data_IF_889328818094
#
_entry.id   IF_889328818094
#
_cell.length_a   1.000
_cell.length_b   1.000
_cell.length_c   1.000
_cell.angle_alpha   90.00
_cell.angle_beta   90.00
_cell.angle_gamma   90.00
#
_symmetry.space_group_name_H-M   'P 1'
#
loop_
_entity.id
_entity.type
_entity.pdbx_description
1 polymer ?
#
# COMPACT_ATOMS: atom_id res chain seq x y z
N UNK A 1 -2.28 -6.53 5.58
CA UNK A 1 -1.54 -5.45 6.49
C UNK A 1 -1.67 -4.38 6.35
N UNK A 2 -2.57 -3.97 7.84
CA UNK A 2 -3.34 -2.69 7.47
C UNK A 2 -3.20 -1.74 8.39
N UNK A 3 -1.78 -1.43 8.31
CA UNK A 3 -0.81 -0.71 9.18
C UNK A 3 -1.63 1.25 9.17
N UNK A 4 -1.30 2.43 9.86
CA UNK A 4 -1.89 3.52 9.53
C UNK A 4 -0.23 4.45 9.48
N UNK A 5 -0.52 5.48 8.34
CA UNK A 5 0.60 6.09 8.18
C UNK A 5 0.84 6.79 9.75
N UNK A 6 1.85 7.31 10.32
CA UNK A 6 2.54 8.00 11.36
C UNK A 6 1.57 9.18 11.52
N UNK A 7 1.83 9.80 12.46
CA UNK A 7 1.50 11.11 12.50
C UNK A 7 2.20 12.32 11.85
N UNK A 8 3.58 11.67 11.79
CA UNK A 8 4.57 12.38 10.97
C UNK A 8 4.53 12.14 9.67
N UNK A 9 3.86 11.14 9.17
CA UNK A 9 3.85 11.31 7.44
C UNK A 9 3.28 12.04 6.89
N UNK A 10 2.44 13.09 7.78
CA UNK A 10 1.23 13.63 7.44
C UNK A 10 1.67 15.24 6.93
N UNK A 11 2.97 15.38 7.68
CA UNK A 11 4.31 16.94 7.95
C UNK A 11 5.25 16.30 7.06
N UNK A 12 5.77 17.42 6.53
CA UNK A 12 7.00 17.63 5.66
C UNK A 12 8.25 17.00 6.72
N UNK A 13 8.79 15.89 5.96
CA UNK A 13 9.73 15.44 6.57
C UNK A 13 11.38 14.82 5.79
N UNK A 14 12.43 15.22 6.68
CA UNK A 14 13.54 14.85 5.88
C UNK A 14 13.97 13.21 5.66
N UNK A 15 14.22 13.09 4.61
CA UNK A 15 14.98 11.69 4.63
C UNK A 15 15.75 12.21 3.72
N UNK A 16 17.07 10.85 3.16
CA UNK A 16 18.48 11.08 2.41
C UNK A 16 17.98 11.38 1.31
N UNK A 17 16.77 10.85 0.77
CA UNK A 17 17.02 11.21 -0.41
C UNK A 17 15.92 12.88 -0.79
N UNK A 18 15.72 13.47 0.07
CA UNK A 18 14.87 14.50 -0.19
C UNK A 18 14.13 14.85 0.84
N UNK A 19 12.52 15.32 0.59
CA UNK A 19 11.80 16.01 1.47
C UNK A 19 10.51 14.82 1.29
N UNK A 20 10.29 14.34 1.98
CA UNK A 20 8.59 13.88 1.68
C UNK A 20 7.69 14.55 2.22
N UNK A 21 6.79 15.37 1.08
CA UNK A 21 6.10 16.68 1.23
C UNK A 21 4.65 16.02 2.26
N UNK A 22 4.52 17.10 2.73
CA UNK A 22 3.11 16.95 3.89
C UNK A 22 1.90 16.70 3.12
N UNK A 23 1.21 15.97 3.87
CA UNK A 23 -0.62 15.95 3.34
C UNK A 23 -1.31 17.33 3.73
N UNK A 24 -2.19 17.72 2.99
CA UNK A 24 -3.01 18.96 2.68
C UNK A 24 -4.02 19.03 3.96
N UNK A 25 -3.95 17.95 4.92
CA UNK A 25 -4.67 17.96 6.09
C UNK A 25 -3.60 17.18 7.48
N UNK A 26 -4.08 17.28 8.70
CA UNK A 26 -3.34 16.43 9.51
C UNK A 26 -3.69 15.09 9.89
N UNK A 27 -2.83 14.63 10.96
CA UNK A 27 -3.25 13.49 11.12
C UNK A 27 -4.72 13.08 12.35
N UNK A 28 -4.84 14.14 12.58
CA UNK A 28 -5.94 14.40 13.67
C UNK A 28 -6.84 14.33 12.86
N UNK A 29 -7.11 15.19 11.88
CA UNK A 29 -8.62 14.90 10.74
C UNK A 29 -8.59 13.53 10.18
N UNK A 30 -7.47 13.32 9.90
CA UNK A 30 -7.71 11.68 9.05
C UNK A 30 -8.04 10.71 10.07
N UNK A 31 -7.64 10.50 11.21
CA UNK A 31 -7.90 9.64 11.64
C UNK A 31 -9.06 8.81 12.13
N UNK A 32 -10.54 9.74 12.17
CA UNK A 32 -11.76 9.26 12.56
C UNK A 32 -11.60 7.62 10.81
N UNK A 33 -11.02 8.37 10.19
CA UNK A 33 -11.28 7.39 9.09
C UNK A 33 -10.62 6.09 8.89
N UNK A 34 -9.53 6.35 9.62
CA UNK A 34 -8.55 5.07 9.69
C UNK A 34 -9.12 4.22 10.86
N UNK A 35 -9.90 4.89 11.80
CA UNK A 35 -10.70 4.18 12.79
C UNK A 35 -12.22 3.07 11.89
N UNK A 36 -12.32 3.79 11.27
CA UNK A 36 -13.76 3.17 10.14
C UNK A 36 -13.24 2.27 9.55
N UNK A 37 -11.93 2.47 8.69
CA UNK A 37 -11.59 1.67 7.89
C UNK A 37 -11.04 0.05 8.45
N UNK A 38 -10.44 0.66 9.80
CA UNK A 38 -10.52 -0.78 10.65
C UNK A 38 -11.31 -1.49 11.32
N UNK A 39 -12.45 -0.59 11.64
CA UNK A 39 -13.63 -1.63 11.89
C UNK A 39 -14.15 -2.56 10.24
N UNK A 40 -14.13 -1.53 9.54
CA UNK A 40 -14.71 -2.20 7.90
C UNK A 40 -13.91 -3.42 7.76
N UNK A 41 -12.68 -3.24 7.97
CA UNK A 41 -11.62 -4.61 7.33
C UNK A 41 -11.71 -5.70 8.59
N UNK A 42 -12.12 -5.16 9.72
CA UNK A 42 -12.13 -6.28 10.80
C UNK A 42 -10.70 -6.23 11.46
N UNK A 43 -9.46 -5.01 11.37
CA UNK A 43 -8.36 -4.70 11.65
C UNK A 43 -8.06 -5.88 13.08
N UNK A 44 -7.29 -6.75 13.27
CA UNK A 44 -6.77 -7.54 14.13
C UNK A 44 -4.96 -6.31 14.67
N UNK A 45 -5.07 -5.95 15.61
CA UNK A 45 -3.82 -5.30 16.26
C UNK A 45 -4.30 -4.76 18.03
N UNK A 46 -3.20 -4.18 18.27
CA UNK A 46 -2.65 -4.31 19.87
C UNK A 46 -2.03 -3.07 20.12
N UNK A 47 -2.56 -1.95 20.64
CA UNK A 47 -2.23 -0.69 20.71
C UNK A 47 -1.29 -0.48 21.88
N UNK A 48 0.08 0.26 22.05
CA UNK A 48 0.90 0.33 23.16
C UNK A 48 1.96 -1.16 22.79
N UNK A 49 2.14 -1.11 21.91
CA UNK A 49 3.47 -1.69 21.38
C UNK A 49 4.78 -1.03 20.60
N UNK A 50 3.70 -0.84 19.29
CA UNK A 50 4.20 0.62 18.66
C UNK A 50 4.62 1.43 18.92
N UNK A 51 6.12 1.86 19.44
CA UNK A 51 6.34 2.91 19.78
C UNK A 51 6.28 4.65 18.76
N UNK A 52 5.70 4.27 17.88
CA UNK A 52 5.41 5.35 16.44
C UNK A 52 4.05 5.23 16.36
N UNK A 53 3.40 4.66 16.69
CA UNK A 53 1.61 4.12 17.29
C UNK A 53 1.15 5.17 17.07
N UNK A 54 0.21 6.01 15.86
CA UNK A 54 -0.37 7.21 16.11
C UNK A 54 -1.49 7.45 17.18
N UNK A 55 -2.77 8.43 17.16
CA UNK A 55 -3.51 8.18 18.27
C UNK A 55 -4.51 7.62 17.69
N UNK A 56 -5.48 6.69 18.47
CA UNK A 56 -6.87 5.75 17.81
C UNK A 56 -7.68 6.17 18.54
N UNK A 57 -8.74 7.09 17.95
CA UNK A 57 -10.53 7.65 18.70
C UNK A 57 -10.99 6.21 19.39
N UNK A 58 -10.59 5.18 18.27
CA UNK A 58 -11.41 3.87 18.48
C UNK A 58 -10.67 2.78 18.54
N UNK A 59 -10.08 2.01 19.53
CA UNK A 59 -8.99 0.93 19.26
C UNK A 59 -9.34 -0.42 18.42
N UNK A 60 -8.61 -1.01 18.19
CA UNK A 60 -8.96 -1.97 17.18
C UNK A 60 -10.19 -3.14 17.91
N UNK A 61 -10.62 -3.98 16.97
CA UNK A 61 -11.79 -4.60 17.29
C UNK A 61 -11.96 -6.01 17.50
N UNK A 62 -10.48 -6.55 17.32
CA UNK A 62 -10.02 -7.61 16.95
C UNK A 62 -8.41 -8.01 18.01
N UNK A 63 -8.38 -8.86 18.54
CA UNK A 63 -6.99 -8.88 19.06
C UNK A 63 -6.03 -8.99 17.88
N UNK A 64 -4.76 -9.43 18.66
CA UNK A 64 -3.78 -9.58 17.05
C UNK A 64 -3.58 -11.38 16.95
N UNK A 65 -3.03 -11.67 15.24
CA UNK A 65 -3.08 -12.90 15.51
C UNK A 65 -1.96 -13.32 16.34
N UNK A 66 -1.82 -14.35 16.93
CA UNK A 66 -0.96 -14.52 17.88
C UNK A 66 0.57 -15.37 16.75
N UNK A 67 1.40 -15.17 17.91
CA UNK A 67 2.74 -15.86 17.35
C UNK A 67 2.54 -17.07 17.27
N UNK A 68 2.89 -17.95 16.56
CA UNK A 68 3.40 -19.28 16.22
C UNK A 68 5.11 -19.46 17.44
N UNK A 69 5.39 -20.56 17.61
CA UNK A 69 6.60 -20.28 18.35
C UNK A 69 7.86 -20.04 17.91
N UNK A 70 7.61 -20.45 16.44
CA UNK A 70 9.27 -19.72 16.17
C UNK A 70 9.25 -18.62 15.99
N UNK A 71 7.88 -17.95 15.95
CA UNK A 71 7.97 -16.35 15.62
C UNK A 71 7.63 -15.44 17.07
N UNK A 72 7.16 -16.20 18.21
CA UNK A 72 7.05 -15.85 19.64
C UNK A 72 8.78 -15.82 20.07
N UNK A 73 9.70 -16.39 19.52
CA UNK A 73 11.21 -16.83 19.70
C UNK A 73 11.41 -15.71 19.26
N UNK A 74 11.37 -15.23 17.96
CA UNK A 74 12.01 -14.09 17.55
C UNK A 74 11.73 -12.73 18.08
N UNK A 75 10.70 -12.80 18.73
CA UNK A 75 10.16 -11.72 19.17
C UNK A 75 11.08 -11.31 20.70
N UNK A 76 10.68 -12.57 21.36
CA UNK A 76 11.73 -12.23 22.25
C UNK A 76 12.85 -12.23 21.82
N UNK A 77 13.69 -12.86 21.42
CA UNK A 77 15.11 -12.19 21.09
C UNK A 77 15.26 -10.71 20.93
N UNK A 78 14.04 -10.17 20.10
CA UNK A 78 14.29 -8.80 19.56
C UNK A 78 14.36 -7.82 20.72
N UNK A 79 13.47 -8.42 22.10
CA UNK A 79 13.09 -7.65 22.51
C UNK A 79 14.56 -7.59 23.71
N UNK A 80 14.71 -8.91 24.10
CA UNK A 80 16.38 -8.97 24.59
C UNK A 80 17.55 -7.99 24.27
N UNK A 81 17.76 -7.61 22.98
CA UNK A 81 17.92 -6.18 22.50
C UNK A 81 17.19 -5.15 22.62
N UNK A 82 16.32 -4.91 23.23
CA UNK A 82 15.86 -4.13 23.79
C UNK A 82 15.00 -2.69 22.32
N UNK A 83 14.72 -3.77 21.46
CA UNK A 83 13.90 -3.21 20.11
C UNK A 83 12.23 -3.92 20.70
N UNK A 84 11.33 -2.91 20.04
CA UNK A 84 10.39 -2.93 19.73
C UNK A 84 9.12 -3.72 19.27
N UNK A 85 9.47 -5.25 18.84
CA UNK A 85 8.82 -5.62 18.12
C UNK A 85 7.28 -5.57 18.14
N UNK A 86 6.07 -5.48 17.72
CA UNK A 86 4.60 -4.71 17.76
C UNK A 86 4.17 -5.87 16.78
N UNK A 87 2.73 -6.02 17.72
CA UNK A 87 1.59 -7.14 16.64
C UNK A 87 1.31 -6.21 15.46
N UNK A 88 1.91 -6.59 14.12
CA UNK A 88 1.38 -6.54 12.70
C UNK A 88 -0.20 -6.25 12.86
N UNK A 89 -0.71 -5.33 12.42
CA UNK A 89 -1.84 -5.16 11.99
C UNK A 89 -2.57 -5.48 10.87
N UNK A 90 -3.85 -6.56 11.15
CA UNK A 90 -4.14 -7.60 9.61
C UNK A 90 -5.89 -7.59 9.63
N UNK A 91 -6.02 -7.24 8.69
CA UNK A 91 -7.18 -7.51 8.10
C UNK A 91 -7.28 -9.29 7.81
N UNK A 92 -7.53 -10.21 8.88
CA UNK A 92 -7.55 -11.44 8.60
C UNK A 92 -8.23 -12.30 9.49
N UNK A 93 -9.32 -12.72 9.27
CA UNK A 93 -9.75 -13.72 10.22
C UNK A 93 -8.81 -15.36 10.57
N UNK A 94 -8.48 -15.37 11.49
CA UNK A 94 -7.18 -16.73 11.56
C UNK A 94 -7.76 -17.92 11.33
N UNK A 95 -8.66 -18.04 12.02
CA UNK A 95 -9.44 -19.53 12.66
C UNK A 95 -10.18 -20.00 11.56
N UNK A 96 -10.67 -18.88 10.56
CA UNK A 96 -11.58 -19.57 9.22
C UNK A 96 -10.19 -19.79 7.95
N UNK A 97 -9.32 -18.84 8.04
CA UNK A 97 -8.09 -19.37 7.30
C UNK A 97 -7.47 -20.37 7.44
N UNK A 98 -7.30 -20.75 8.65
CA UNK A 98 -6.70 -22.04 9.12
C UNK A 98 -7.32 -23.21 9.31
N UNK A 99 -8.40 -23.47 9.05
CA UNK A 99 -9.74 -24.25 8.72
C UNK A 99 -9.86 -24.42 7.43
N UNK A 100 -9.46 -23.72 7.03
CA UNK A 100 -9.76 -23.66 5.22
C UNK A 100 -8.54 -23.93 4.48
N UNK A 101 -7.27 -23.66 4.84
CA UNK A 101 -5.87 -24.38 4.52
C UNK A 101 -5.14 -23.76 5.47
N UNK A 102 -4.06 -24.97 5.68
CA UNK A 102 -2.90 -24.62 6.84
C UNK A 102 -1.78 -23.93 5.83
N UNK A 103 -2.07 -22.84 5.32
CA UNK A 103 -0.80 -22.38 4.61
C UNK A 103 -0.86 -20.76 4.68
N UNK A 104 0.59 -20.22 4.38
CA UNK A 104 0.78 -18.81 4.94
C UNK A 104 -0.01 -17.58 4.11
N UNK A 105 -0.36 -18.66 2.79
CA UNK A 105 -1.18 -17.61 1.49
C UNK A 105 -0.93 -16.28 1.28
N UNK A 106 0.67 -15.48 1.38
CA UNK A 106 0.90 -14.61 1.03
C UNK A 106 0.98 -14.43 -0.36
N UNK A 107 0.71 -13.20 -0.52
CA UNK A 107 0.24 -12.27 -2.12
C UNK A 107 -0.41 -13.89 -3.10
N UNK A 108 -1.39 -13.91 -2.54
CA UNK A 108 -2.59 -14.80 -2.92
C UNK A 108 -4.07 -13.85 -2.62
N UNK A 109 -4.71 -13.45 -3.44
CA UNK A 109 -6.22 -13.49 -3.63
C UNK A 109 -7.59 -14.38 -2.91
N UNK A 110 -8.04 -13.45 -1.51
CA UNK A 110 -8.71 -14.36 -0.96
C UNK A 110 -10.22 -14.79 -1.87
N UNK A 111 -10.17 -16.59 -1.99
CA UNK A 111 -11.34 -16.91 -2.53
C UNK A 111 -12.48 -16.74 -1.16
N UNK A 112 -12.58 -15.96 -0.82
CA UNK A 112 -13.70 -15.58 0.42
C UNK A 112 -13.18 -16.69 1.73
N UNK A 113 -12.39 -16.67 1.90
CA UNK A 113 -11.60 -17.62 2.92
C UNK A 113 -10.97 -17.18 3.99
N UNK A 114 -11.21 -16.45 4.66
CA UNK A 114 -10.70 -15.11 6.03
C UNK A 114 -10.06 -14.05 5.77
N UNK A 115 -9.13 -13.80 4.62
CA UNK A 115 -8.44 -12.89 4.54
C UNK A 115 -9.85 -11.57 4.50
N UNK A 116 -9.44 -10.45 5.00
CA UNK A 116 -10.35 -9.37 4.72
C UNK A 116 -9.75 -8.34 3.95
N UNK A 117 -9.97 -8.12 2.77
CA UNK A 117 -9.94 -7.85 1.49
C UNK A 117 -11.11 -6.48 0.89
N UNK A 118 -11.40 -6.07 0.08
CA UNK A 118 -11.84 -5.27 -1.00
C UNK A 118 -12.91 -6.06 -1.03
N UNK A 119 -12.82 -7.39 -1.88
CA UNK A 119 -14.08 -7.95 -2.16
C UNK A 119 -14.77 -8.28 -1.22
N UNK A 120 -13.84 -9.19 -0.45
CA UNK A 120 -14.56 -9.84 1.35
C UNK A 120 -15.29 -9.03 2.10
N UNK A 121 -15.17 -7.96 2.05
CA UNK A 121 -15.01 -7.05 3.31
C UNK A 121 -16.35 -5.67 2.39
N UNK A 122 -15.77 -4.53 2.29
CA UNK A 122 -16.84 -3.44 1.70
C UNK A 122 -17.51 -3.85 0.70
N UNK A 123 -16.76 -4.60 -0.68
CA UNK A 123 -17.73 -4.94 -1.72
C UNK A 123 -19.11 -6.43 -0.98
N UNK A 124 -19.00 -7.09 -1.13
CA UNK A 124 -19.71 -8.06 -0.66
C UNK A 124 -20.68 -7.40 1.01
N UNK A 125 -20.59 -6.28 1.37
CA UNK A 125 -21.38 -5.74 2.32
C UNK A 125 -22.37 -4.89 1.00
N UNK A 126 -21.68 -4.40 0.09
CA UNK A 126 -22.26 -3.10 -0.63
C UNK A 126 -23.22 -4.11 -1.76
N UNK A 127 -22.80 -4.90 -2.60
CA UNK A 127 -23.93 -6.00 -2.93
C UNK A 127 -24.87 -6.57 -2.18
N UNK A 128 -25.10 -6.46 -0.98
CA UNK A 128 -26.40 -6.61 -0.62
C UNK A 128 -27.68 -5.67 -0.94
N UNK A 129 -27.18 -4.45 -1.19
CA UNK A 129 -28.35 -3.35 -1.70
C UNK A 129 -28.51 -3.53 -2.97
N UNK A 130 -29.91 -3.81 -3.69
CA UNK A 130 -30.36 -3.27 -4.95
C UNK A 130 -30.22 -2.55 -5.46
N UNK A 131 -29.72 -1.59 -5.24
CA UNK A 131 -29.58 -0.05 -6.25
C UNK A 131 -28.31 -0.60 -6.85
N UNK A 132 -27.25 -1.17 -6.09
CA UNK A 132 -25.56 -1.59 -6.29
C UNK A 132 -25.57 -2.31 -7.60
N UNK A 133 -25.16 -1.98 -8.57
CA UNK A 133 -24.80 -2.89 -10.16
C UNK A 133 -23.14 -3.47 -10.13
N UNK A 134 -23.02 -4.15 -10.47
CA UNK A 134 -21.13 -4.92 -10.64
C UNK A 134 -21.15 -5.17 -12.33
N UNK A 135 -20.60 -4.18 -12.77
CA UNK A 135 -20.35 -5.18 -14.40
C UNK A 135 -18.75 -5.44 -14.39
N UNK A 136 -18.37 -6.50 -14.71
CA UNK A 136 -17.41 -6.93 -14.83
C UNK A 136 -17.35 -7.43 -16.67
N UNK A 137 -15.75 -7.62 -16.64
CA UNK A 137 -15.18 -7.70 -18.22
C UNK A 137 -15.14 -6.43 -19.07
N UNK A 138 -15.75 -5.18 -18.40
CA UNK A 138 -15.38 -3.81 -18.40
C UNK A 138 -13.90 -3.34 -18.53
N UNK A 139 -13.66 -3.28 -19.82
CA UNK A 139 -12.40 -1.96 -19.58
C UNK A 139 -12.66 -0.92 -20.40
N UNK A 140 -12.49 -0.01 -19.42
CA UNK A 140 -12.78 1.56 -19.38
C UNK A 140 -11.62 2.13 -20.36
N UNK A 141 -11.67 2.95 -21.44
CA UNK A 141 -10.55 3.16 -22.43
C UNK A 141 -10.39 4.87 -22.08
N UNK A 142 -11.40 5.61 -21.95
CA UNK A 142 -11.05 6.85 -21.68
C UNK A 142 -12.57 7.32 -21.28
N UNK A 143 -12.28 8.76 -21.13
CA UNK A 143 -13.19 9.82 -20.30
C UNK A 143 -13.61 10.95 -21.47
N UNK A 144 -15.07 11.24 -21.71
CA UNK A 144 -15.19 12.39 -22.47
C UNK A 144 -15.88 13.59 -21.33
N UNK A 145 -15.00 14.37 -22.19
CA UNK A 145 -15.45 15.85 -21.36
C UNK A 145 -16.86 16.66 -21.71
N UNK A 146 -17.81 17.16 -21.18
CA UNK A 146 -18.50 18.20 -21.49
C UNK A 146 -17.79 19.25 -22.30
N UNK A 147 -18.61 19.64 -23.16
CA UNK A 147 -18.03 21.10 -24.24
C UNK A 147 -17.88 22.42 -23.38
N UNK A 148 -17.94 22.21 -22.46
CA UNK A 148 -17.54 23.56 -21.18
C UNK A 148 -16.48 23.27 -19.98
N UNK A 149 -16.01 22.12 -20.59
CA UNK A 149 -15.07 20.91 -20.01
C UNK A 149 -15.15 21.35 -18.33
N UNK A 150 -16.08 21.16 -18.43
CA UNK A 150 -16.10 21.01 -16.51
C UNK A 150 -16.51 19.69 -15.75
N UNK A 151 -17.12 19.31 -16.56
CA UNK A 151 -17.97 17.60 -16.28
C UNK A 151 -17.57 16.45 -17.18
N UNK A 152 -17.18 15.46 -16.77
CA UNK A 152 -17.69 14.40 -17.80
C UNK A 152 -18.78 14.24 -18.11
N UNK A 153 -19.36 14.00 -19.37
CA UNK A 153 -20.26 13.50 -20.43
C UNK A 153 -20.33 12.56 -19.98
N UNK A 154 -19.27 11.73 -20.39
CA UNK A 154 -19.17 10.48 -20.62
C UNK A 154 -18.08 9.04 -20.39
N UNK A 155 -18.51 8.12 -19.93
CA UNK A 155 -17.12 7.01 -19.77
C UNK A 155 -17.48 5.92 -21.27
N UNK A 156 -16.13 5.86 -21.55
CA UNK A 156 -16.10 5.02 -22.94
C UNK A 156 -15.31 3.63 -22.45
N UNK A 157 -16.13 2.63 -22.84
CA UNK A 157 -15.61 1.35 -21.78
C UNK A 157 -15.74 0.01 -23.35
N UNK A 158 -14.80 -0.72 -23.46
CA UNK A 158 -15.17 -2.35 -24.33
C UNK A 158 -15.60 -3.20 -23.10
N UNK A 159 -16.78 -4.05 -23.38
CA UNK A 159 -17.50 -5.11 -22.42
C UNK A 159 -17.21 -6.32 -23.50
N UNK A 160 -16.84 -7.30 -23.61
CA UNK A 160 -16.35 -8.20 -24.15
C UNK A 160 -16.23 -8.01 -25.84
N UNK A 161 -15.83 -7.21 -26.04
CA UNK A 161 -14.71 -6.69 -26.94
C UNK A 161 -15.77 -5.52 -28.01
N UNK A 162 -16.68 -5.27 -27.35
CA UNK A 162 -17.77 -4.05 -28.19
C UNK A 162 -17.73 -2.79 -27.35
N UNK A 163 -17.46 -2.05 -28.33
CA UNK A 163 -17.49 -0.34 -27.51
C UNK A 163 -18.80 -0.04 -27.06
N UNK A 164 -18.80 0.66 -25.73
CA UNK A 164 -19.68 1.05 -25.06
C UNK A 164 -19.59 2.32 -24.37
N UNK A 165 -20.86 3.06 -24.41
CA UNK A 165 -20.67 4.54 -23.29
C UNK A 165 -22.00 4.45 -22.48
N UNK A 166 -21.62 5.47 -21.08
CA UNK A 166 -22.37 6.07 -20.30
C UNK A 166 -22.34 6.83 -19.68
N UNK A 167 -23.20 7.36 -19.52
CA UNK A 167 -23.31 9.09 -19.28
C UNK A 167 -23.95 9.20 -17.71
N UNK A 168 -22.80 8.95 -16.43
CA UNK A 168 -23.22 8.96 -15.33
C UNK A 168 -23.69 10.28 -14.78
N UNK A 169 -23.90 10.91 -13.95
CA UNK A 169 -24.12 12.03 -12.86
C UNK A 169 -22.90 12.66 -12.11
N UNK A 170 -22.79 11.57 -11.34
CA UNK A 170 -20.60 11.59 -11.15
C UNK A 170 -20.01 10.27 -11.30
N UNK A 171 -18.77 10.80 -11.18
CA UNK A 171 -17.46 9.67 -11.78
C UNK A 171 -16.88 9.47 -10.46
N UNK A 172 -16.35 8.18 -10.39
CA UNK A 172 -15.09 8.08 -9.16
C UNK A 172 -14.23 6.85 -9.35
N UNK A 173 -13.26 7.45 -10.11
CA UNK A 173 -11.85 6.43 -11.01
C UNK A 173 -11.10 6.03 -9.43
N UNK A 174 -11.42 4.58 -9.66
CA UNK A 174 -10.47 3.81 -8.70
C UNK A 174 -9.81 2.40 -9.73
N UNK A 175 -9.03 3.09 -10.22
CA UNK A 175 -8.67 2.02 -11.23
C UNK A 175 -7.06 1.71 -11.01
N UNK A 176 -6.91 1.98 -10.00
CA UNK A 176 -5.42 1.79 -9.01
C UNK A 176 -4.39 2.96 -9.61
N UNK A 177 -3.29 3.46 -8.90
CA UNK A 177 -2.37 4.30 -9.47
C UNK A 177 -1.92 4.62 -11.18
N UNK A 178 -1.58 3.81 -11.42
CA UNK A 178 -1.03 3.37 -12.80
C UNK A 178 -2.08 3.67 -14.05
N UNK A 179 -3.12 2.82 -13.68
CA UNK A 179 -4.28 2.95 -14.65
C UNK A 179 -5.63 4.15 -15.01
N UNK A 180 -5.64 4.97 -13.77
CA UNK A 180 -6.30 6.06 -13.06
C UNK A 180 -5.50 6.77 -14.19
N UNK A 181 -4.50 7.38 -13.66
CA UNK A 181 -3.02 8.09 -14.99
C UNK A 181 -3.62 7.77 -16.11
N UNK A 182 -3.12 6.49 -16.55
CA UNK A 182 -3.61 6.45 -18.30
C UNK A 182 -4.39 6.53 -18.76
N UNK A 183 -5.94 6.33 -18.17
CA UNK A 183 -7.14 6.59 -18.32
C UNK A 183 -7.31 8.08 -18.50
N UNK A 184 -6.73 8.92 -17.19
CA UNK A 184 -7.18 10.10 -17.86
C UNK A 184 -5.96 10.80 -18.90
N UNK A 185 -5.00 10.04 -19.30
CA UNK A 185 -4.04 11.14 -20.25
C UNK A 185 -4.35 10.67 -20.93
N UNK A 186 -5.09 9.27 -22.02
CA UNK A 186 -5.73 9.06 -22.92
C UNK A 186 -7.01 9.75 -23.11
N UNK A 187 -7.52 10.66 -22.10
CA UNK A 187 -8.93 10.76 -22.33
C UNK A 187 -8.67 12.55 -23.22
N UNK A 188 -9.85 12.52 -23.93
CA UNK A 188 -9.51 13.90 -25.27
C UNK A 188 -9.51 15.12 -24.14
N UNK A 189 -8.60 16.06 -24.99
CA UNK A 189 -8.43 17.01 -23.79
C UNK A 189 -8.49 18.02 -25.13
N UNK A 190 -8.92 19.53 -24.89
CA UNK A 190 -8.80 20.49 -25.72
C UNK A 190 -6.89 20.94 -26.43
N UNK A 191 -6.06 21.03 -25.08
CA UNK A 191 -5.04 21.28 -25.12
C UNK A 191 -3.98 19.95 -25.42
N UNK A 192 -4.49 18.48 -25.23
CA UNK A 192 -3.82 17.23 -25.61
C UNK A 192 -3.39 16.87 -24.71
N UNK A 193 -2.93 16.98 -23.43
CA UNK A 193 -2.51 16.84 -22.22
C UNK A 193 -3.34 16.22 -21.14
N UNK A 194 -4.69 15.54 -21.76
CA UNK A 194 -5.64 14.27 -21.23
C UNK A 194 -6.22 15.38 -20.37
N UNK A 195 -7.52 14.36 -19.51
CA UNK A 195 -8.11 15.22 -18.52
C UNK A 195 -7.34 15.31 -16.66
N UNK A 196 -8.25 16.52 -16.49
CA UNK A 196 -7.57 16.84 -15.20
C UNK A 196 -5.88 16.93 -15.05
N UNK A 197 -5.14 17.61 -15.93
CA UNK A 197 -4.39 17.71 -16.01
C UNK A 197 -3.72 19.23 -16.47
N UNK A 198 -4.22 19.68 -15.80
CA UNK A 198 -4.31 21.78 -16.06
C UNK A 198 -2.85 21.63 -15.46
N UNK A 199 -2.38 21.00 -14.45
CA UNK A 199 -0.81 21.39 -13.72
C UNK A 199 0.08 20.43 -14.25
N UNK A 200 -0.34 19.94 -14.99
CA UNK A 200 1.21 18.35 -15.74
C UNK A 200 1.64 17.58 -15.00
N UNK A 201 0.81 17.18 -14.20
CA UNK A 201 0.83 16.26 -12.18
C UNK A 201 0.46 15.17 -12.96
N UNK A 202 -0.72 14.76 -13.75
CA UNK A 202 -1.23 13.65 -14.08
C UNK A 202 0.01 12.52 -14.56
N UNK A 203 -0.08 11.98 -13.82
CA UNK A 203 1.20 10.70 -14.67
C UNK A 203 2.61 10.63 -13.39
N UNK A 204 2.55 11.93 -12.90
CA UNK A 204 4.30 12.28 -12.50
C UNK A 204 3.80 11.62 -10.69
N UNK A 205 4.68 12.23 -10.44
CA UNK A 205 5.40 11.61 -8.85
C UNK A 205 5.14 10.26 -8.25
N UNK A 206 5.36 8.94 -8.99
CA UNK A 206 4.78 7.56 -9.47
C UNK A 206 6.60 7.30 -8.22
N UNK A 207 5.51 6.75 -7.47
CA UNK A 207 6.53 6.03 -6.07
C UNK A 207 6.17 5.03 -6.10
N UNK A 208 7.27 4.04 -5.68
CA UNK A 208 6.70 2.92 -4.91
C UNK A 208 7.53 2.05 -4.21
N UNK A 209 7.61 1.50 -2.92
CA UNK A 209 8.06 1.49 -1.90
C UNK A 209 9.80 0.57 -2.27
N UNK A 210 10.52 1.23 -1.53
CA UNK A 210 12.22 0.76 -1.63
C UNK A 210 12.25 -0.73 -0.80
N UNK A 211 12.28 -1.58 -1.29
CA UNK A 211 12.36 -2.85 -0.25
C UNK A 211 12.68 -3.76 -0.66
N UNK A 212 12.99 -4.91 0.56
CA UNK A 212 14.22 -6.38 0.80
C UNK A 212 13.70 -6.87 1.16
N UNK A 213 13.65 -7.98 0.51
CA UNK A 213 13.18 -9.96 1.13
C UNK A 213 14.71 -9.63 2.31
N UNK A 214 14.63 -10.08 3.77
CA UNK A 214 15.02 -10.55 4.60
C UNK A 214 15.46 -12.14 4.81
N UNK A 215 16.35 -12.67 5.00
CA UNK A 215 15.97 -14.08 5.91
C UNK A 215 16.82 -14.44 6.37
N UNK A 216 16.20 -14.46 8.03
CA UNK A 216 17.06 -14.45 9.23
C UNK A 216 17.07 -16.11 9.80
N UNK A 217 18.53 -16.72 9.72
CA UNK A 217 18.64 -18.07 9.16
C UNK A 217 19.79 -18.83 10.63
N UNK A 218 18.64 -19.84 11.33
CA UNK A 218 19.40 -20.83 12.14
C UNK A 218 19.08 -21.88 12.01
N UNK A 219 20.32 -22.98 11.15
CA UNK A 219 20.66 -24.20 10.87
C UNK A 219 19.99 -25.08 11.60
N UNK A 220 19.90 -24.95 12.98
CA UNK A 220 19.78 -25.55 14.42
C UNK A 220 18.33 -25.27 15.14
N UNK A 221 17.66 -24.56 14.28
CA UNK A 221 16.25 -23.99 14.63
C UNK A 221 15.28 -24.13 13.87
N UNK A 222 14.13 -24.88 13.81
CA UNK A 222 13.31 -25.23 12.57
C UNK A 222 12.46 -23.96 12.77
N UNK A 223 11.79 -23.75 12.05
CA UNK A 223 10.42 -22.66 11.31
C UNK A 223 9.33 -23.61 11.19
N UNK A 224 8.87 -24.32 11.91
CA UNK A 224 7.54 -24.92 11.61
C UNK A 224 6.03 -24.03 11.58
N UNK A 225 6.62 -22.49 11.73
CA UNK A 225 5.37 -21.25 11.48
C UNK A 225 4.48 -21.60 10.24
N UNK A 226 3.02 -21.58 10.11
CA UNK A 226 2.16 -21.80 9.08
C UNK A 226 2.07 -20.45 8.67
N UNK A 227 1.39 -19.49 9.52
CA UNK A 227 1.36 -18.26 9.72
C UNK A 227 1.83 -17.29 10.34
N UNK A 228 3.03 -17.24 9.43
CA UNK A 228 4.28 -16.47 10.25
C UNK A 228 3.87 -14.80 10.21
N UNK A 229 3.51 -14.10 9.78
CA UNK A 229 3.14 -13.10 9.43
C UNK A 229 2.28 -12.22 10.72
N UNK A 230 3.22 -12.01 11.67
CA UNK A 230 2.10 -11.41 12.69
C UNK A 230 3.29 -10.35 13.66
N UNK A 231 4.25 -9.97 12.77
CA UNK A 231 5.37 -9.36 13.81
C UNK A 231 5.91 -8.02 13.33
N UNK A 232 5.68 -6.77 13.12
CA UNK A 232 6.94 -5.37 12.57
C UNK A 232 7.83 -5.07 13.74
N UNK A 233 8.24 -4.27 13.66
CA UNK A 233 9.20 -3.40 14.24
C UNK A 233 9.35 -1.91 13.22
N UNK A 234 8.67 -0.82 14.10
CA UNK A 234 9.51 0.34 13.90
C UNK A 234 10.08 1.42 14.14
N UNK A 235 10.65 0.94 15.22
CA UNK A 235 12.64 1.54 15.96
C UNK A 235 13.29 2.41 14.89
N UNK A 236 13.38 1.87 13.90
CA UNK A 236 14.01 2.81 12.48
C UNK A 236 13.13 3.50 11.59
N UNK A 237 11.92 3.69 12.13
CA UNK A 237 10.82 4.12 10.99
C UNK A 237 10.88 5.90 11.20
N UNK A 238 11.63 6.28 11.83
CA UNK A 238 11.09 8.10 12.55
C UNK A 238 13.17 8.12 12.53
N UNK A 239 14.17 7.11 12.61
CA UNK A 239 15.31 7.41 13.06
C UNK A 239 16.38 6.45 12.16
N UNK A 240 17.40 6.23 12.33
CA UNK A 240 18.66 5.47 12.02
C UNK A 240 19.09 4.87 13.12
N UNK A 241 18.36 5.31 14.39
CA UNK A 241 18.62 4.73 15.48
C UNK A 241 19.61 5.41 16.82
N UNK A 242 19.85 6.47 15.93
CA UNK A 242 20.84 7.25 16.40
C UNK A 242 20.50 8.65 16.11
N UNK A 243 20.11 8.96 15.94
CA UNK A 243 19.25 10.47 15.91
C UNK A 243 19.29 10.88 14.60
N UNK A 244 19.94 10.13 14.02
CA UNK A 244 19.66 10.92 11.89
C UNK A 244 18.12 10.44 11.27
N UNK A 245 18.48 10.59 9.88
CA UNK A 245 17.20 10.29 9.43
C UNK A 245 16.48 9.09 9.30
N UNK A 246 15.14 9.13 9.34
CA UNK A 246 14.19 7.74 8.91
C UNK A 246 15.16 7.02 8.10
N UNK A 247 14.67 5.25 8.69
CA UNK A 247 15.42 4.80 7.87
C UNK A 247 13.86 3.88 6.83
N UNK A 248 13.32 3.50 7.96
CA UNK A 248 11.95 2.70 7.32
C UNK A 248 11.12 1.51 8.44
N UNK A 249 9.97 1.14 7.61
CA UNK A 249 9.74 -0.08 8.70
C UNK A 249 10.15 -1.65 8.69
N UNK A 250 10.12 -2.40 9.58
CA UNK A 250 10.26 -3.98 9.05
C UNK A 250 9.37 -4.62 9.77
N UNK A 251 8.86 -6.07 8.76
CA UNK A 251 7.94 -6.92 9.11
C UNK A 251 7.85 -8.26 8.43
N UNK A 252 7.41 -9.05 8.94
CA UNK A 252 7.45 -10.09 8.86
C UNK A 252 6.77 -10.62 7.03
N UNK A 253 7.64 -11.14 6.38
CA UNK A 253 6.29 -11.80 5.16
C UNK A 253 6.07 -13.45 5.37
N UNK A 254 5.04 -13.69 4.43
CA UNK A 254 4.16 -15.07 4.77
C UNK A 254 5.68 -16.31 4.53
N UNK A 255 5.55 -17.11 4.63
CA UNK A 255 6.57 -18.21 4.61
C UNK A 255 6.75 -18.47 3.26
N UNK A 256 8.05 -18.03 3.20
CA UNK A 256 8.99 -19.00 2.13
C UNK A 256 8.94 -19.59 1.75
N UNK A 257 8.59 -20.95 1.03
CA UNK A 257 9.35 -22.18 0.56
C UNK A 257 10.43 -22.56 -0.11
N UNK A 258 10.62 -23.04 0.03
CA UNK A 258 11.82 -23.63 -1.48
C UNK A 258 11.50 -23.46 -3.09
N UNK A 259 10.30 -23.74 -3.20
CA UNK A 259 10.25 -23.54 -4.67
C UNK A 259 10.03 -21.85 -4.59
N UNK A 260 9.79 -21.21 -4.60
CA UNK A 260 9.70 -19.82 -3.84
C UNK A 260 11.71 -19.25 -4.15
N UNK A 261 11.87 -19.76 -3.23
CA UNK A 261 13.52 -19.61 -3.80
C UNK A 261 13.90 -20.36 -4.49
N UNK A 262 13.50 -21.19 -5.17
CA UNK A 262 14.00 -22.48 -6.36
C UNK A 262 13.50 -21.39 -7.59
N UNK A 263 12.78 -20.73 -7.93
CA UNK A 263 12.58 -19.55 -8.96
C UNK A 263 13.45 -18.24 -9.13
N UNK A 264 14.19 -18.33 -7.91
CA UNK A 264 15.36 -16.89 -7.75
C UNK A 264 16.76 -17.18 -7.73
N UNK A 265 16.82 -18.71 -7.28
CA UNK A 265 18.14 -19.10 -6.82
C UNK A 265 17.94 -20.45 -7.49
N UNK A 266 18.24 -20.49 -9.54
CA UNK A 266 18.50 -21.65 -10.08
C UNK A 266 19.31 -23.26 -9.82
N UNK A 267 20.47 -22.34 -9.97
CA UNK A 267 21.43 -22.99 -9.68
C UNK A 267 21.60 -24.06 -8.08
N UNK A 268 20.76 -23.70 -6.74
CA UNK A 268 20.86 -24.29 -5.66
C UNK A 268 19.76 -25.84 -5.99
N UNK A 269 20.55 -26.96 -4.95
CA UNK A 269 19.56 -28.01 -4.99
C UNK A 269 18.16 -28.06 -4.48
N UNK A 270 17.00 -28.32 -4.46
CA UNK A 270 15.79 -27.99 -4.08
C UNK A 270 15.82 -28.61 -2.60
N UNK A 271 16.88 -29.60 -1.98
CA UNK A 271 16.49 -29.84 -0.97
C UNK A 271 17.43 -28.92 0.19
N UNK A 272 18.27 -28.46 -0.45
CA UNK A 272 19.01 -27.18 0.46
C UNK A 272 18.57 -26.02 0.43
N UNK A 273 17.53 -25.93 -0.52
CA UNK A 273 16.30 -24.62 -0.08
C UNK A 273 15.31 -25.09 0.18
N UNK A 274 14.61 -25.96 0.67
CA UNK A 274 13.50 -26.60 1.58
C UNK A 274 14.49 -26.38 3.04
N UNK A 275 15.68 -26.75 3.07
CA UNK A 275 16.28 -26.52 4.44
C UNK A 275 16.31 -25.48 4.69
N UNK A 276 16.77 -24.23 3.62
CA UNK A 276 17.05 -23.32 4.51
C UNK A 276 15.68 -22.32 4.75
N UNK A 277 14.52 -22.61 3.71
CA UNK A 277 13.37 -22.16 4.22
C UNK A 277 12.56 -22.56 5.41
N UNK A 278 13.00 -23.76 5.79
CA UNK A 278 12.58 -24.84 7.08
C UNK A 278 13.27 -24.18 8.34
N UNK A 279 14.13 -23.36 8.16
CA UNK A 279 15.08 -23.02 9.05
C UNK A 279 15.32 -21.26 9.00
N UNK A 280 14.38 -20.40 8.25
CA UNK A 280 14.16 -18.68 7.69
C UNK A 280 12.95 -18.44 8.53
N UNK A 281 13.19 -17.17 9.40
CA UNK A 281 12.82 -16.12 9.61
C UNK A 281 12.68 -15.24 8.70
N UNK A 282 11.47 -15.08 8.06
CA UNK A 282 11.33 -14.33 6.64
C UNK A 282 10.79 -13.04 6.87
N UNK A 283 11.53 -11.82 6.66
CA UNK A 283 11.27 -10.37 6.66
C UNK A 283 11.50 -9.80 5.41
N UNK A 284 10.25 -8.57 5.64
CA UNK A 284 10.21 -7.39 4.77
C UNK A 284 10.80 -6.08 5.27
N UNK A 285 12.05 -5.63 4.72
CA UNK A 285 12.45 -4.16 4.96
C UNK A 285 11.72 -3.18 3.73
N UNK A 286 11.18 -2.19 4.21
CA UNK A 286 10.31 -1.22 3.58
C UNK A 286 10.47 0.37 3.90
N UNK A 287 11.21 0.58 3.01
CA UNK A 287 11.73 2.10 3.21
C UNK A 287 10.61 2.99 1.91
N UNK A 288 10.51 4.48 2.53
CA UNK A 288 9.69 5.32 1.69
C UNK A 288 10.56 5.33 0.10
N UNK A 289 9.98 5.87 -0.94
CA UNK A 289 10.35 5.90 -1.88
C UNK A 289 9.52 7.73 -2.29
N UNK A 290 10.19 8.52 -1.98
CA UNK A 290 10.08 10.25 -2.25
C UNK A 290 9.60 10.38 -3.21
N UNK A 291 8.17 11.49 -4.06
CA UNK A 291 7.71 11.89 -5.26
C UNK A 291 9.21 12.22 -6.14
N UNK A 292 9.05 12.09 -6.76
CA UNK A 292 10.03 12.74 -7.87
C UNK A 292 9.09 13.33 -9.27
N UNK A 293 9.25 14.40 -9.35
CA UNK A 293 8.34 14.87 -10.40
C UNK A 293 8.21 14.40 -11.76
N UNK A 294 9.68 13.44 -12.07
CA UNK A 294 10.25 13.17 -13.60
C UNK A 294 9.83 11.44 -13.31
N UNK A 295 9.89 10.91 -12.37
CA UNK A 295 9.51 9.45 -12.51
C UNK A 295 7.80 9.65 -12.80
N UNK A 296 7.18 8.85 -14.10
CA UNK A 296 6.22 9.24 -14.60
C UNK A 296 5.65 8.10 -15.06
N UNK A 297 4.23 8.11 -15.34
CA UNK A 297 3.22 7.19 -15.75
C UNK A 297 3.30 8.20 -17.12
N UNK A 298 3.18 7.55 -18.34
CA UNK A 298 2.73 8.47 -19.77
C UNK A 298 2.10 7.15 -20.53
N UNK A 299 1.57 7.64 -21.88
CA UNK A 299 0.57 7.10 -22.52
C UNK A 299 1.61 6.80 -24.23
N UNK A 300 1.66 6.11 -24.88
CA UNK A 300 2.29 6.19 -26.49
C UNK A 300 1.82 4.85 -26.77
N UNK A 301 0.43 5.81 -27.52
CA UNK A 301 -1.32 5.01 -28.04
C UNK A 301 -1.32 4.02 -27.02
N UNK A 302 -1.24 3.00 -27.61
CA UNK A 302 -1.80 1.67 -26.56
C UNK A 302 -0.82 1.19 -25.18
N UNK A 303 0.57 1.24 -25.43
CA UNK A 303 1.60 1.12 -24.56
C UNK A 303 1.65 2.35 -23.57
N UNK A 304 1.41 1.76 -22.42
CA UNK A 304 2.26 2.16 -21.02
C UNK A 304 3.37 2.36 -20.59
N UNK A 305 4.03 3.74 -20.65
CA UNK A 305 5.47 3.96 -20.82
C UNK A 305 5.58 4.30 -19.02
N UNK A 306 6.15 3.29 -18.00
CA UNK A 306 6.64 3.62 -16.98
C UNK A 306 8.43 4.98 -16.94
N UNK A 307 8.17 5.53 -16.68
CA UNK A 307 9.74 6.04 -16.19
C UNK A 307 10.17 6.38 -14.58
N UNK A 308 10.23 5.19 -14.00
CA UNK A 308 10.72 5.24 -12.48
C UNK A 308 11.88 5.48 -12.38
N UNK A 309 12.62 6.82 -11.43
CA UNK A 309 13.32 7.10 -10.35
C UNK A 309 13.47 7.13 -9.16
N UNK A 310 14.29 5.80 -8.98
CA UNK A 310 14.19 5.64 -7.45
C UNK A 310 14.88 6.62 -6.30
N UNK A 311 14.04 7.38 -5.67
CA UNK A 311 14.79 8.10 -4.61
C UNK A 311 15.07 7.56 -3.60
N UNK A 312 15.99 8.09 -2.32
CA UNK A 312 16.28 7.25 -0.79
C UNK A 312 16.22 5.96 -0.60
N UNK A 313 17.50 5.47 -1.59
CA UNK A 313 18.03 4.04 -1.70
C UNK A 313 18.87 3.87 -0.14
N UNK A 314 19.35 5.02 0.20
CA UNK A 314 19.99 5.26 1.66
C UNK A 314 20.01 4.16 2.43
N UNK A 315 18.32 4.85 2.51
CA UNK A 315 17.27 4.33 3.93
C UNK A 315 17.06 3.07 3.86
N UNK A 316 17.19 2.50 2.62
CA UNK A 316 16.82 0.65 2.80
C UNK A 316 18.55 0.02 2.72
N UNK A 317 19.52 0.78 2.14
CA UNK A 317 20.86 0.14 2.73
C UNK A 317 21.33 0.08 4.29
N UNK A 318 21.03 1.40 4.95
CA UNK A 318 21.34 1.59 6.73
C UNK A 318 20.03 0.58 7.18
N UNK A 319 18.76 0.65 6.72
CA UNK A 319 17.98 -0.61 7.31
C UNK A 319 18.22 -1.54 7.42
N UNK A 320 18.37 -2.31 6.24
CA UNK A 320 19.13 -3.62 5.88
C UNK A 320 20.03 -3.82 6.84
N UNK A 321 21.64 -2.75 6.48
CA UNK A 321 22.89 -3.05 7.07
C UNK A 321 21.93 -2.96 8.99
N UNK A 322 21.39 -1.83 9.34
CA UNK A 322 21.34 -2.47 11.26
C UNK A 322 20.22 -3.66 11.31
N UNK A 323 19.60 -3.81 10.88
CA UNK A 323 18.77 -5.04 10.76
C UNK A 323 19.67 -6.50 10.77
N UNK A 324 20.54 -6.35 9.95
CA UNK A 324 21.48 -7.79 9.66
C UNK A 324 21.99 -7.86 10.93
N UNK A 325 22.66 -6.42 11.63
CA UNK A 325 23.37 -6.22 12.77
C UNK A 325 22.71 -7.17 14.15
N UNK A 326 21.40 -6.27 14.14
CA UNK A 326 20.39 -7.06 14.75
C UNK A 326 20.10 -8.72 15.07
N UNK A 327 19.36 -9.12 13.57
CA UNK A 327 19.33 -10.58 13.58
C UNK A 327 20.61 -11.60 14.07
N UNK A 328 21.88 -10.82 13.59
CA UNK A 328 23.35 -11.97 13.99
C UNK A 328 23.28 -11.73 15.53
N UNK A 329 22.79 -10.61 15.84
CA UNK A 329 22.93 -10.57 17.49
C UNK A 329 21.84 -11.29 18.67
N UNK A 330 20.67 -11.36 17.95
CA UNK A 330 19.66 -11.98 17.93
C UNK A 330 20.17 -13.53 17.96
N UNK A 331 21.22 -13.71 17.61
CA UNK A 331 21.76 -15.35 17.28
C UNK A 331 21.94 -15.84 15.98
N UNK A 332 21.21 -15.06 14.79
CA UNK A 332 21.19 -15.95 13.01
C UNK A 332 22.44 -16.07 12.78
N UNK A 333 22.75 -16.68 12.51
CA UNK A 333 24.22 -17.11 12.22
C UNK A 333 24.36 -16.62 10.75
N UNK A 334 23.03 -16.84 9.86
CA UNK A 334 22.90 -16.68 8.21
C UNK A 334 22.24 -15.39 8.19
N UNK A 335 22.23 -14.28 7.34
CA UNK A 335 21.44 -13.03 7.22
C UNK A 335 21.66 -12.98 5.77
N UNK A 336 20.74 -12.91 4.84
CA UNK A 336 21.06 -12.83 3.29
C UNK A 336 19.61 -11.92 3.33
N UNK A 337 19.95 -10.80 2.20
CA UNK A 337 18.87 -9.58 2.23
C UNK A 337 18.84 -9.79 0.35
N UNK A 338 17.94 -9.62 -0.11
CA UNK A 338 17.76 -9.62 -1.63
C UNK A 338 16.84 -7.93 -2.44
N UNK A 339 17.26 -7.17 -2.43
CA UNK A 339 16.05 -5.72 -2.70
C UNK A 339 15.55 -6.26 -4.23
N UNK A 340 14.15 -5.59 -3.56
CA UNK A 340 12.95 -6.20 -5.15
C UNK A 340 14.13 -4.97 -6.56
N UNK A 341 13.36 -5.44 -7.51
CA UNK A 341 13.86 -4.94 -8.87
C UNK A 341 13.28 -4.11 -9.21
N UNK A 342 13.21 -3.31 -10.20
CA UNK A 342 11.90 -2.60 -10.91
C UNK A 342 10.97 -3.03 -11.68
N UNK A 343 11.07 -5.12 -12.00
CA UNK A 343 10.49 -5.21 -12.20
C UNK A 343 8.97 -5.74 -11.64
N UNK A 344 8.76 -5.60 -10.56
CA UNK A 344 7.44 -5.94 -9.90
C UNK A 344 7.32 -4.80 -8.86
N UNK A 345 6.73 -3.44 -9.30
CA UNK A 345 6.31 -2.55 -8.40
C UNK A 345 4.76 -2.89 -7.93
N UNK A 346 5.02 -2.77 -6.39
CA UNK A 346 3.46 -3.54 -5.74
C UNK A 346 2.62 -2.19 -5.37
N UNK A 347 3.35 -1.54 -4.16
CA UNK A 347 2.62 -0.26 -3.92
C UNK A 347 2.68 1.19 -4.95
N UNK A 348 2.21 0.85 -5.70
CA UNK A 348 2.41 1.97 -6.60
C UNK A 348 1.79 3.29 -6.15
N UNK A 349 1.87 4.84 -6.25
CA UNK A 349 1.00 5.97 -5.71
C UNK A 349 1.61 7.05 -6.51
N UNK A 350 1.06 7.74 -6.14
CA UNK A 350 1.34 9.82 -6.04
C UNK A 350 1.13 9.69 -7.74
N UNK A 351 0.46 9.09 -8.33
CA UNK A 351 0.36 9.70 -10.14
C UNK A 351 -0.69 10.56 -10.39
N UNK A 352 -1.53 10.65 -9.35
CA UNK A 352 -2.84 11.55 -9.35
C UNK A 352 -3.10 12.62 -8.44
N UNK A 353 -1.77 12.84 -7.78
CA UNK A 353 -1.47 13.80 -6.51
C UNK A 353 -3.19 14.62 -5.80
N UNK A 354 -3.08 14.13 -5.00
CA UNK A 354 -4.10 15.64 -3.72
C UNK A 354 -2.94 16.95 -3.52
N UNK A 355 -3.34 17.46 -3.41
CA UNK A 355 -2.98 19.09 -2.51
C UNK A 355 -4.23 20.15 -2.94
N UNK A 356 -3.82 21.28 -2.48
CA UNK A 356 -4.37 22.58 -1.61
C UNK A 356 -4.64 23.76 -3.40
N UNK A 357 -3.80 23.31 -3.96
CA UNK A 357 -3.66 24.68 -5.00
C UNK A 357 -3.39 23.46 -6.82
N UNK A 358 -4.39 23.76 -7.45
CA UNK A 358 -4.98 23.43 -8.40
C UNK A 358 -3.45 23.61 -10.07
N UNK A 359 -2.57 24.68 -9.47
CA UNK A 359 -1.44 24.65 -10.18
C UNK A 359 -0.35 23.83 -9.99
N UNK A 360 -0.48 23.04 -8.63
CA UNK A 360 0.24 21.90 -8.87
C UNK A 360 0.24 20.76 -8.29
N UNK A 361 -1.73 20.38 -8.16
CA UNK A 361 -1.94 19.16 -7.65
C UNK A 361 -3.21 19.32 -8.91
N UNK A 362 -3.35 17.55 -9.24
CA UNK A 362 -4.70 17.58 -9.99
C UNK A 362 -5.79 17.79 -9.33
N UNK A 363 -5.94 16.84 -8.44
CA UNK A 363 -6.97 16.88 -7.03
C UNK A 363 -6.79 17.66 -6.12
N UNK A 364 -8.22 17.85 -5.17
CA UNK A 364 -8.50 18.69 -4.50
C UNK A 364 -7.93 17.40 -3.12
N UNK A 365 -8.24 17.96 -1.55
CA UNK A 365 -8.12 17.29 -0.53
C UNK A 365 -9.06 16.22 -0.44
N UNK A 366 -10.57 16.38 -1.05
CA UNK A 366 -11.23 15.07 -0.75
C UNK A 366 -11.23 14.40 -2.17
N UNK A 367 -9.76 14.64 -2.79
CA UNK A 367 -9.85 13.43 -4.27
C UNK A 367 -10.99 14.04 -5.43
N UNK A 368 -11.63 15.18 -5.45
CA UNK A 368 -12.27 16.16 -6.19
C UNK A 368 -10.79 16.52 -7.53
N UNK A 369 -11.13 16.60 -8.65
CA UNK A 369 -10.30 16.70 -9.61
C UNK A 369 -10.42 18.61 -9.92
N UNK A 370 -9.61 19.38 -10.01
CA UNK A 370 -10.20 20.47 -9.85
C UNK A 370 -10.86 20.85 -11.18
N UNK A 371 -10.25 20.11 -12.38
CA UNK A 371 -10.80 20.40 -13.78
C UNK A 371 -12.47 19.88 -13.90
N UNK A 372 -12.63 19.04 -13.37
CA UNK A 372 -14.18 18.53 -13.26
C UNK A 372 -14.89 18.38 -12.27
N UNK A 373 -16.09 18.92 -11.54
CA UNK A 373 -16.56 18.76 -10.57
C UNK A 373 -17.20 17.82 -10.32
N UNK A 374 -17.76 16.65 -11.63
CA UNK A 374 -18.07 15.40 -11.07
C UNK A 374 -17.27 14.32 -11.34
N UNK A 375 -16.02 14.98 -11.13
CA UNK A 375 -15.08 13.81 -11.41
C UNK A 375 -13.73 14.05 -9.69
N UNK A 376 -14.03 12.58 -9.40
CA UNK A 376 -12.74 12.09 -8.40
C UNK A 376 -12.14 10.61 -8.83
N UNK A 377 -10.99 11.19 -7.70
CA UNK A 377 -9.98 10.04 -8.21
C UNK A 377 -9.26 9.40 -6.99
N UNK A 378 -10.11 7.59 -6.87
CA UNK A 378 -9.84 7.78 -5.05
C UNK A 378 -9.60 6.27 -5.60
N UNK A 379 -7.68 6.37 -5.54
CA UNK A 379 -7.02 4.97 -5.37
C UNK A 379 -5.61 5.35 -4.81
N UNK A 380 -4.75 4.49 -4.80
CA UNK A 380 -3.18 4.88 -4.48
C UNK A 380 -2.58 6.47 -5.29
N UNK A 381 -3.14 6.97 -6.53
CA UNK A 381 -2.62 7.76 -7.15
C UNK A 381 -2.88 9.50 -6.31
N UNK A 382 -3.59 9.31 -5.26
CA UNK A 382 -3.79 10.45 -5.07
C UNK A 382 -2.52 10.58 -3.65
N UNK A 383 -1.74 9.71 -3.22
CA UNK A 383 -0.77 10.11 -2.11
C UNK A 383 0.00 11.00 -2.41
N UNK A 384 0.16 11.99 -1.72
CA UNK A 384 1.53 13.15 -1.82
C UNK A 384 2.72 12.52 -1.33
N UNK A 385 2.92 11.35 -1.23
CA UNK A 385 3.85 10.47 -0.27
C UNK A 385 3.56 8.71 -0.32
N UNK A 386 4.68 8.21 -0.16
CA UNK A 386 4.52 7.10 -0.02
C UNK A 386 5.02 5.90 1.75
N UNK A 387 4.88 7.33 2.33
CA UNK A 387 5.10 6.85 3.60
C UNK A 387 6.26 5.24 3.77
N UNK A 388 7.07 4.80 4.88
CA UNK A 388 7.15 3.73 4.83
C UNK A 388 6.33 2.58 5.27
N UNK A 389 4.75 2.20 5.35
CA UNK A 389 4.15 1.06 5.05
C UNK A 389 3.07 1.22 3.73
N UNK A 390 2.45 -0.18 4.19
CA UNK A 390 1.24 -0.45 3.57
C UNK A 390 0.49 0.46 3.05
N UNK A 391 0.14 1.17 1.77
CA UNK A 391 -0.90 2.34 2.08
C UNK A 391 -2.65 1.53 1.80
N UNK A 392 -2.52 0.57 1.80
CA UNK A 392 -4.07 0.45 1.70
C UNK A 392 -5.10 0.46 2.85
N UNK A 393 -4.55 0.64 3.88
CA UNK A 393 -5.75 1.58 4.91
C UNK A 393 -6.16 2.75 4.84
N UNK A 394 -4.81 3.80 4.75
CA UNK A 394 -4.87 5.47 3.82
C UNK A 394 -6.02 5.12 2.86
N UNK A 395 -5.57 4.44 2.11
CA UNK A 395 -6.65 4.16 0.65
C UNK A 395 -8.29 4.12 1.11
N UNK A 396 -7.99 3.21 2.09
CA UNK A 396 -9.61 2.98 2.25
C UNK A 396 -10.02 3.70 3.49
N UNK A 397 -9.61 4.58 4.42
CA UNK A 397 -9.93 5.46 4.86
C UNK A 397 -9.91 6.79 4.03
N UNK A 398 -9.30 7.37 3.23
CA UNK A 398 -9.49 8.19 2.06
C UNK A 398 -10.90 8.22 1.57
N UNK A 399 -10.85 6.98 0.82
CA UNK A 399 -12.33 6.30 0.38
C UNK A 399 -13.50 6.73 1.54
N UNK A 400 -13.64 6.36 2.47
CA UNK A 400 -14.38 6.68 3.37
C UNK A 400 -14.61 8.36 3.64
N UNK A 401 -13.95 8.75 3.40
CA UNK A 401 -13.67 10.05 4.12
C UNK A 401 -14.18 10.95 2.53
N UNK A 402 -14.04 10.45 1.18
CA UNK A 402 -14.45 11.37 0.43
C UNK A 402 -16.26 10.43 -0.10
N UNK A 403 -15.88 9.15 0.18
CA UNK A 403 -17.81 8.53 0.02
C UNK A 403 -18.88 9.64 1.02
N UNK A 404 -18.15 10.39 2.75
CA UNK A 404 -18.60 10.68 3.10
C UNK A 404 -19.64 12.60 3.07
N UNK A 405 -17.82 12.95 2.07
CA UNK A 405 -18.26 14.50 1.52
C UNK A 405 -19.19 13.82 0.24
N UNK A 406 -18.89 13.09 -0.54
CA UNK A 406 -19.82 13.30 -1.76
C UNK A 406 -21.40 13.17 -1.07
N UNK A 407 -21.28 12.02 -0.55
CA UNK A 407 -22.73 12.28 0.28
C UNK A 407 -23.73 13.52 1.02
N UNK A 408 -22.25 14.48 1.76
CA UNK A 408 -23.07 15.56 2.63
C UNK A 408 -23.26 16.89 1.68
N UNK A 409 -22.26 16.58 0.18
CA UNK A 409 -22.07 18.15 -0.55
C UNK A 409 -23.11 17.85 -1.70
N UNK A 410 -22.27 16.69 -2.36
CA UNK A 410 -22.95 16.29 -4.00
C UNK A 410 -24.70 15.95 -3.99
N UNK A 411 -24.99 15.19 -2.74
CA UNK A 411 -26.15 13.95 -2.79
C UNK A 411 -27.35 14.40 -1.56
N UNK A 412 -26.79 15.89 -1.03
CA UNK A 412 -27.73 16.12 -0.40
C UNK A 412 -27.97 17.82 -0.81
N UNK A 413 -27.13 18.00 -1.66
CA UNK A 413 -27.74 19.37 -2.12
C UNK A 413 -28.87 18.85 -3.24
#
# INVERSE_FOLDING_TARGET
>A
MLIRYRKEDFSAMEHFGGVSPAWPFSYEEFEPWYSQAEQLFRVRGALGEDPTEPFHSIPYAFKPVPDEAPIARARAELKGLGLHPASLPLGVDIDTWLREGRTGWDAFPNTGQGKMDAQTAPLAAALKDGNIRLETGCHVEYLEAAPDGKNIAAIHYRQNGEAKKVSPKLVILSAGAVNSAVILLRSPSSDGKGLANRSDQVGRNFMNHNSSAMLAIDPRRRNDAVYQKTLMLNDYYLTDGKGGKPLGNVQLLGKIDGNMLKANVKTMPKFALDYMAGHAVDWYLMCEDLPDPESRIMVDGKDIVMQWRRSNMQSLDGLTKVMRENFRACGYPIVLSRPFDKRTPSHQCGTVKMGDDPATSPLDPFCRAFDHQNLFVVDASFLPNSAAVNPALSIAAQALRVADHIRKVELAA
#
